data_IF_447940742004
#
_entry.id   IF_447940742004
#
_cell.length_a   1.000
_cell.length_b   1.000
_cell.length_c   1.000
_cell.angle_alpha   90.00
_cell.angle_beta   90.00
_cell.angle_gamma   90.00
#
_symmetry.space_group_name_H-M   'P 1'
#
loop_
_entity.id
_entity.type
_entity.pdbx_description
1 polymer ?
#
# COMPACT_ATOMS: atom_id res chain seq x y z
N UNK A 1 13.56 2.36 -6.35
CA UNK A 1 12.63 3.38 -5.55
C UNK A 1 13.78 4.62 -5.38
N UNK A 2 14.32 3.87 -4.69
CA UNK A 2 15.42 5.05 -3.98
C UNK A 2 16.49 5.92 -5.53
N UNK A 3 16.65 4.85 -6.88
CA UNK A 3 17.34 6.29 -7.10
C UNK A 3 16.16 6.72 -8.15
N UNK A 4 15.22 6.11 -8.45
CA UNK A 4 13.88 7.43 -9.09
C UNK A 4 13.73 8.27 -8.05
N UNK A 5 13.40 8.15 -6.22
CA UNK A 5 13.45 9.17 -5.88
C UNK A 5 14.14 10.48 -5.48
N UNK A 6 15.79 9.92 -5.60
CA UNK A 6 16.58 11.02 -6.28
C UNK A 6 16.88 11.76 -7.17
N UNK A 7 16.42 10.95 -8.54
CA UNK A 7 16.36 11.81 -10.01
C UNK A 7 15.11 12.56 -9.77
N UNK A 8 14.18 12.86 -8.83
CA UNK A 8 12.80 13.52 -8.93
C UNK A 8 13.03 14.49 -7.67
N UNK A 9 14.07 15.14 -7.00
CA UNK A 9 14.64 15.11 -5.60
C UNK A 9 13.30 14.86 -4.47
N UNK A 10 12.88 13.52 -4.65
CA UNK A 10 11.54 13.39 -3.47
C UNK A 10 12.15 13.02 -2.33
N UNK A 11 12.19 13.85 -1.15
CA UNK A 11 12.08 13.59 0.25
C UNK A 11 11.21 12.11 0.51
N UNK A 12 12.04 11.11 1.07
CA UNK A 12 11.53 9.85 1.54
C UNK A 12 12.00 9.65 2.68
N UNK A 13 11.05 9.15 3.58
CA UNK A 13 11.37 8.90 4.38
C UNK A 13 10.90 6.53 4.92
N UNK A 14 12.48 6.47 4.83
CA UNK A 14 12.30 5.11 4.96
C UNK A 14 11.54 4.91 6.03
N UNK A 15 10.99 3.03 6.26
CA UNK A 15 11.34 2.15 7.42
C UNK A 15 11.65 0.69 6.30
N UNK A 16 12.70 0.49 6.92
CA UNK A 16 13.24 -1.06 6.39
C UNK A 16 12.63 -2.33 7.69
N UNK A 17 11.74 -2.13 8.26
CA UNK A 17 11.29 -2.74 9.45
C UNK A 17 9.74 -3.16 8.61
N UNK A 18 10.08 -4.61 7.85
CA UNK A 18 8.68 -5.48 7.80
C UNK A 18 8.63 -6.41 9.02
N UNK A 19 8.05 -5.86 9.95
CA UNK A 19 7.56 -7.55 11.07
C UNK A 19 6.89 -8.64 10.08
N UNK A 20 7.43 -9.39 10.37
CA UNK A 20 6.88 -10.26 9.58
C UNK A 20 5.97 -11.68 10.80
N UNK A 21 6.54 -11.33 11.25
CA UNK A 21 5.75 -12.26 12.60
C UNK A 21 4.74 -11.57 13.47
N UNK A 22 4.62 -10.12 13.73
CA UNK A 22 3.70 -9.39 14.36
C UNK A 22 2.62 -9.32 13.04
N UNK A 23 2.65 -9.11 11.36
CA UNK A 23 1.98 -9.37 10.97
C UNK A 23 1.12 -11.27 10.76
N UNK A 24 1.96 -12.36 10.47
CA UNK A 24 1.60 -13.49 10.45
C UNK A 24 0.62 -13.67 11.84
N UNK A 25 1.04 -13.18 12.98
CA UNK A 25 0.33 -13.33 14.02
C UNK A 25 -1.15 -12.71 14.20
N UNK A 26 -1.44 -11.84 13.54
CA UNK A 26 -2.42 -10.91 13.68
C UNK A 26 -3.22 -11.36 12.42
N UNK A 27 -2.89 -12.38 11.46
CA UNK A 27 -3.64 -13.07 10.59
C UNK A 27 -3.73 -14.28 10.71
N UNK A 28 -3.36 -14.62 11.56
CA UNK A 28 -3.40 -16.31 11.69
C UNK A 28 -5.05 -16.54 11.67
N UNK A 29 -5.18 -17.73 11.42
CA UNK A 29 -7.16 -18.31 11.29
C UNK A 29 -7.83 -17.28 10.40
N UNK A 30 -7.04 -16.09 9.86
CA UNK A 30 -7.96 -14.91 9.03
C UNK A 30 -7.14 -14.52 7.69
N UNK A 31 -6.67 -15.72 7.46
CA UNK A 31 -5.97 -15.66 5.99
C UNK A 31 -6.67 -14.97 5.01
N UNK A 32 -7.71 -15.11 4.74
CA UNK A 32 -8.70 -14.64 3.79
C UNK A 32 -9.30 -13.39 3.86
N UNK A 33 -8.82 -12.87 5.13
CA UNK A 33 -9.32 -11.24 4.92
C UNK A 33 -8.05 -10.11 5.69
N UNK A 34 -7.08 -10.92 5.38
CA UNK A 34 -5.63 -10.81 6.11
C UNK A 34 -5.51 -8.85 5.31
N UNK A 35 -6.13 -8.39 4.38
CA UNK A 35 -6.33 -7.33 3.58
C UNK A 35 -6.43 -6.05 4.97
N UNK A 36 -7.61 -6.90 5.49
CA UNK A 36 -8.20 -5.84 6.41
C UNK A 36 -6.90 -5.34 7.70
N UNK A 37 -6.38 -6.16 8.21
CA UNK A 37 -5.07 -6.18 9.02
C UNK A 37 -3.88 -4.81 8.46
N UNK A 38 -3.65 -5.65 7.34
CA UNK A 38 -2.02 -5.23 6.35
C UNK A 38 -2.79 -3.92 6.01
N UNK A 39 -4.35 -2.84 5.50
CA UNK A 39 -4.50 -1.71 5.80
C UNK A 39 -4.34 -1.30 6.22
N UNK A 40 -5.15 -1.57 7.99
CA UNK A 40 -5.07 -0.48 9.06
C UNK A 40 -3.32 -0.19 9.85
N UNK A 41 -2.79 -1.34 9.56
CA UNK A 41 -1.11 -1.35 10.19
C UNK A 41 -0.63 0.04 9.17
N UNK A 42 -0.63 -0.66 7.93
CA UNK A 42 0.54 0.36 7.15
C UNK A 42 -0.46 1.81 7.09
N UNK A 43 -1.76 1.92 6.88
CA UNK A 43 -2.00 3.15 7.31
C UNK A 43 -2.13 3.33 8.17
N UNK A 44 -2.25 3.25 9.77
CA UNK A 44 -1.66 3.90 10.88
C UNK A 44 -0.52 4.23 11.02
N UNK A 45 0.58 3.35 11.00
CA UNK A 45 1.94 4.11 10.88
C UNK A 45 2.18 5.20 9.74
N UNK A 46 1.70 5.36 8.28
CA UNK A 46 1.61 6.45 7.61
C UNK A 46 0.98 7.82 8.05
N UNK A 47 -0.19 7.48 8.91
CA UNK A 47 -0.53 8.67 9.53
C UNK A 47 0.09 9.24 10.99
N UNK A 48 0.63 8.81 11.76
CA UNK A 48 1.57 8.66 12.90
C UNK A 48 2.73 9.37 12.16
N UNK A 49 3.45 9.18 11.24
CA UNK A 49 4.27 9.41 10.63
C UNK A 49 3.93 11.19 9.68
N UNK A 50 2.81 11.51 9.49
CA UNK A 50 2.52 12.60 8.54
C UNK A 50 1.89 13.53 9.89
N UNK A 51 1.47 12.81 11.14
CA UNK A 51 1.30 13.90 11.93
C UNK A 51 2.22 14.04 12.78
N UNK A 52 3.45 13.41 13.10
CA UNK A 52 4.61 13.82 13.35
C UNK A 52 5.26 14.69 12.66
N UNK A 53 5.60 14.90 11.12
CA UNK A 53 5.82 15.53 10.72
C UNK A 53 4.99 16.83 10.24
N UNK A 54 3.55 17.04 10.92
CA UNK A 54 3.44 18.09 10.19
C UNK A 54 2.32 18.30 8.70
N UNK A 55 2.28 17.51 8.53
CA UNK A 55 1.76 17.13 6.77
C UNK A 55 0.08 16.80 6.90
N UNK A 56 0.09 17.66 6.15
CA UNK A 56 -1.90 18.01 5.77
C UNK A 56 -2.81 16.95 5.70
N UNK A 57 -2.09 16.05 5.07
CA UNK A 57 -2.70 14.77 4.55
C UNK A 57 -2.03 13.40 4.39
N UNK A 58 -2.42 12.14 4.44
CA UNK A 58 -2.20 11.01 4.11
C UNK A 58 -2.91 10.33 3.23
N UNK A 59 -1.70 9.53 2.64
CA UNK A 59 -2.70 8.33 1.16
C UNK A 59 -1.88 7.24 1.36
N UNK A 60 -2.60 6.70 0.28
CA UNK A 60 -1.67 5.22 0.09
C UNK A 60 -2.03 5.27 -1.42
N UNK A 61 -0.23 4.27 -2.27
CA UNK A 61 0.09 3.50 -3.37
C UNK A 61 -1.11 2.92 -3.75
N UNK A 62 -1.62 1.90 -2.88
CA UNK A 62 -2.33 0.53 -3.02
C UNK A 62 -4.09 1.21 -3.74
N UNK A 63 -4.10 2.64 -3.42
CA UNK A 63 -5.06 3.21 -4.29
C UNK A 63 -5.07 3.47 -6.12
N UNK A 64 -3.75 3.23 -6.48
CA UNK A 64 -3.20 2.84 -7.87
C UNK A 64 -3.82 1.64 -8.60
N UNK A 65 -3.83 0.36 -7.47
CA UNK A 65 -3.62 -0.72 -8.09
C UNK A 65 -5.31 -1.10 -8.07
N UNK A 66 -5.70 -2.05 -9.20
CA UNK A 66 -7.10 -2.27 -9.76
C UNK A 66 -7.78 -3.56 -8.52
N UNK A 67 -6.16 -3.94 -8.05
CA UNK A 67 -7.15 -5.64 -7.33
C UNK A 67 -7.22 -5.14 -6.26
N UNK A 68 -7.22 -4.15 -5.64
CA UNK A 68 -6.60 -3.65 -4.01
C UNK A 68 -8.53 -3.10 -3.88
N UNK A 69 -8.81 -3.30 -2.08
CA UNK A 69 -10.60 -3.03 -1.92
C UNK A 69 -10.68 -1.88 -1.47
N UNK A 70 -10.23 -1.15 -2.00
CA UNK A 70 -10.69 0.58 -2.67
C UNK A 70 -11.70 1.25 -0.84
N UNK A 71 -12.82 0.56 -1.19
CA UNK A 71 -13.65 0.70 -0.28
C UNK A 71 -13.30 0.97 0.85
N UNK A 72 -12.71 -0.39 0.98
CA UNK A 72 -11.78 -0.56 2.52
C UNK A 72 -10.99 -0.17 2.91
N UNK A 73 -9.68 0.12 1.78
CA UNK A 73 -8.93 1.45 2.19
C UNK A 73 -9.59 2.28 2.50
N UNK A 74 -10.21 3.31 2.06
CA UNK A 74 -10.79 4.28 2.33
C UNK A 74 -12.20 4.22 3.89
N UNK A 75 -12.41 3.02 4.04
CA UNK A 75 -13.10 3.09 5.78
C UNK A 75 -11.79 3.06 6.16
N UNK A 76 -11.05 2.09 6.50
CA UNK A 76 -9.99 2.24 7.05
C UNK A 76 -9.50 3.51 7.61
N UNK A 77 -8.59 3.70 6.53
CA UNK A 77 -8.39 5.27 6.46
C UNK A 77 -9.16 6.85 6.92
N UNK A 78 -10.28 6.80 6.69
CA UNK A 78 -11.25 7.63 7.29
C UNK A 78 -11.22 7.38 9.04
N UNK A 79 -11.23 5.92 9.25
CA UNK A 79 -11.31 5.90 10.68
C UNK A 79 -9.82 6.27 11.71
N UNK A 80 -8.60 5.68 11.06
CA UNK A 80 -7.44 6.26 11.55
C UNK A 80 -7.36 8.09 11.15
N UNK A 81 -7.93 8.61 10.29
CA UNK A 81 -7.81 10.10 9.91
C UNK A 81 -8.67 10.49 11.63
N UNK A 82 -10.04 10.11 11.78
CA UNK A 82 -10.34 10.85 13.12
C UNK A 82 -9.59 10.17 14.35
N UNK A 83 -9.21 9.12 14.42
CA UNK A 83 -8.29 8.71 15.74
C UNK A 83 -6.77 9.67 15.47
N UNK A 84 -6.10 9.98 14.77
CA UNK A 84 -5.11 10.86 14.44
C UNK A 84 -4.64 12.14 14.55
N UNK A 85 -6.00 12.64 14.04
CA UNK A 85 -6.78 14.12 13.79
C UNK A 85 -5.33 14.05 12.48
N UNK A 86 -5.63 13.53 10.93
CA UNK A 86 -4.48 14.23 10.33
C UNK A 86 -5.79 13.67 9.22
N UNK A 87 -6.25 14.50 8.02
CA UNK A 87 -7.27 13.81 7.46
C UNK A 87 -6.42 12.69 6.23
N UNK A 88 -7.21 11.61 5.86
CA UNK A 88 -6.91 10.63 4.98
C UNK A 88 -7.67 11.60 3.41
N UNK A 89 -6.51 11.50 2.43
CA UNK A 89 -6.88 11.54 1.26
C UNK A 89 -7.30 10.68 0.42
N UNK A 90 -8.61 10.16 0.50
CA UNK A 90 -8.59 9.19 -0.63
C UNK A 90 -9.07 9.77 -2.25
N UNK A 91 -8.16 9.24 -2.84
CA UNK A 91 -8.29 9.42 -4.65
C UNK A 91 -7.84 8.53 -5.09
N UNK A 92 -9.04 7.71 -6.08
CA UNK A 92 -8.78 7.21 -7.25
C UNK A 92 -8.04 7.31 -8.55
N UNK A 93 -6.79 6.85 -8.01
CA UNK A 93 -5.37 6.94 -9.01
C UNK A 93 -5.56 5.96 -9.98
N UNK A 94 -6.41 5.07 -10.54
CA UNK A 94 -6.42 4.17 -11.63
C UNK A 94 -6.71 4.89 -12.84
N UNK A 95 -7.14 5.98 -12.63
CA UNK A 95 -7.57 6.59 -14.15
C UNK A 95 -6.37 7.52 -14.47
N UNK A 96 -5.20 7.07 -14.13
CA UNK A 96 -3.79 7.48 -14.67
C UNK A 96 -3.44 6.10 -15.05
N UNK A 97 -3.95 4.98 -14.74
CA UNK A 97 -3.44 3.79 -14.95
C UNK A 97 -2.25 3.51 -16.21
N UNK A 98 -2.89 3.94 -17.24
CA UNK A 98 -2.44 3.24 -18.58
C UNK A 98 -0.69 4.24 -18.94
N UNK A 99 -1.22 5.35 -18.38
CA UNK A 99 0.07 6.64 -18.60
C UNK A 99 0.96 6.01 -18.05
N UNK A 100 1.25 5.69 -16.65
CA UNK A 100 1.61 5.32 -15.77
C UNK A 100 2.69 3.93 -15.95
N UNK A 101 1.90 2.83 -16.39
CA UNK A 101 2.41 1.71 -16.92
C UNK A 101 3.34 2.26 -17.75
N UNK A 102 3.40 3.38 -19.22
CA UNK A 102 4.03 3.29 -20.35
C UNK A 102 4.77 4.19 -19.61
N UNK A 103 5.17 5.02 -18.63
CA UNK A 103 6.08 6.29 -18.37
C UNK A 103 7.24 4.69 -17.20
N UNK A 104 6.78 4.26 -16.56
CA UNK A 104 7.46 2.75 -15.69
C UNK A 104 8.27 2.02 -16.66
N UNK A 105 7.68 1.79 -17.91
CA UNK A 105 8.55 0.76 -19.31
C UNK A 105 9.71 2.12 -19.80
N UNK A 106 9.05 3.29 -20.28
CA UNK A 106 10.10 4.09 -20.72
C UNK A 106 11.00 4.53 -19.77
N UNK A 107 11.16 4.67 -17.93
CA UNK A 107 12.32 4.51 -16.78
C UNK A 107 12.81 3.49 -16.85
N UNK A 108 12.49 2.16 -17.53
CA UNK A 108 13.18 0.73 -16.86
C UNK A 108 12.78 0.42 -15.58
N UNK A 109 12.00 1.11 -14.71
CA UNK A 109 11.43 0.84 -13.54
C UNK A 109 10.57 -1.39 -13.27
N UNK A 110 11.40 -1.43 -11.93
CA UNK A 110 10.96 -2.57 -11.75
C UNK A 110 9.26 -2.18 -11.07
N UNK A 111 8.81 -3.40 -11.91
CA UNK A 111 6.79 -3.50 -11.95
C UNK A 111 6.97 -4.49 -10.82
N UNK A 112 6.88 -4.43 -9.78
CA UNK A 112 5.80 -5.20 -8.45
C UNK A 112 4.63 -5.95 -9.08
N UNK A 113 4.64 -7.43 -8.95
CA UNK A 113 3.01 -7.96 -9.27
C UNK A 113 2.32 -8.26 -8.10
N UNK A 114 2.58 -8.09 -7.11
CA UNK A 114 2.03 -8.37 -5.83
C UNK A 114 2.00 -6.81 -4.66
N UNK A 115 1.45 -6.95 -3.98
CA UNK A 115 0.97 -5.87 -2.89
C UNK A 115 2.29 -6.03 -1.82
N UNK A 116 3.01 -6.24 -1.83
CA UNK A 116 4.03 -6.77 -0.66
C UNK A 116 4.01 -7.59 0.45
N UNK A 117 2.64 -7.97 0.55
CA UNK A 117 2.38 -9.14 1.70
C UNK A 117 2.75 -10.64 1.15
N UNK A 118 3.51 -11.52 2.38
CA UNK A 118 3.57 -12.76 2.21
C UNK A 118 2.49 -13.84 1.42
N UNK A 119 1.25 -13.39 1.58
CA UNK A 119 0.58 -14.21 0.84
C UNK A 119 -0.02 -13.65 -0.42
N UNK A 120 0.24 -12.25 -1.00
CA UNK A 120 0.25 -11.58 -2.32
C UNK A 120 1.27 -12.37 -3.09
N UNK A 121 2.56 -12.54 -2.25
CA UNK A 121 3.47 -13.29 -3.11
C UNK A 121 3.32 -14.59 -3.35
N UNK A 122 2.83 -15.43 -2.11
CA UNK A 122 2.37 -16.45 -2.42
C UNK A 122 1.45 -16.97 -3.21
N UNK A 123 0.45 -15.96 -3.94
CA UNK A 123 -0.43 -16.09 -4.95
C UNK A 123 -0.07 -16.06 -6.18
N UNK A 124 0.78 -15.04 -6.12
CA UNK A 124 2.01 -14.74 -7.59
C UNK A 124 2.81 -16.23 -7.86
N UNK A 125 3.14 -16.56 -6.92
CA UNK A 125 4.62 -17.77 -7.39
C UNK A 125 3.64 -19.19 -7.83
N UNK A 126 2.40 -19.09 -6.33
CA UNK A 126 1.62 -20.55 -6.84
C UNK A 126 0.67 -20.76 -7.50
N UNK A 127 0.68 -19.73 -8.59
CA UNK A 127 -0.41 -19.44 -9.65
C UNK A 127 -1.50 -20.65 -9.25
N UNK A 128 -2.39 -20.11 -8.83
CA UNK A 128 -4.15 -20.95 -8.52
C UNK A 128 -4.08 -21.71 -10.15
N UNK A 129 -4.28 -22.96 -10.04
CA UNK A 129 -4.67 -23.83 -11.25
C UNK A 129 -5.77 -23.42 -11.21
N UNK A 130 -5.96 -23.08 -12.85
CA UNK A 130 -7.67 -22.55 -13.44
C UNK A 130 -8.69 -23.28 -12.67
N UNK A 131 -9.71 -22.34 -12.57
CA UNK A 131 -10.98 -23.20 -11.98
C UNK A 131 -11.06 -24.59 -12.65
N UNK A 132 -11.75 -25.65 -12.35
CA UNK A 132 -12.27 -26.96 -13.15
C UNK A 132 -13.55 -26.61 -12.14
#
# INVERSE_FOLDING_TARGET
LKTYADQVDLKVIYQDEYDLETFLQNVVFRETDRCSYCYHSRLKYAAIVARRGKFDYFTTTLLYSKFQKHDLIRSIGENIAAKQGVPFLYRDFRKGWKQGIRISKELKMYRQQYCGCIYSEKDRYCKKPLPH
#
